data_IF_405389372126
#
_entry.id   IF_405389372126
#
_cell.length_a   1.000
_cell.length_b   1.000
_cell.length_c   1.000
_cell.angle_alpha   90.00
_cell.angle_beta   90.00
_cell.angle_gamma   90.00
#
_symmetry.space_group_name_H-M   'P 1'
#
loop_
_entity.id
_entity.type
_entity.pdbx_description
1 polymer ?
#
# COMPACT_ATOMS: atom_id res chain seq x y z
N UNK A 1 -27.06 37.63 59.11
CA UNK A 1 -26.36 36.70 57.67
C UNK A 1 -25.30 36.58 57.68
N UNK A 2 -24.22 35.97 58.33
CA UNK A 2 -22.76 35.98 58.35
C UNK A 2 -22.36 35.04 59.14
N UNK A 3 -21.71 33.91 58.59
CA UNK A 3 -21.09 32.70 59.03
C UNK A 3 -21.17 31.38 58.42
N UNK A 4 -20.77 31.53 56.91
CA UNK A 4 -20.35 30.30 56.05
C UNK A 4 -18.90 30.44 56.07
N UNK A 5 -18.42 29.40 56.62
CA UNK A 5 -16.65 29.55 56.58
C UNK A 5 -15.92 29.01 57.47
N UNK A 6 -16.13 27.11 58.12
CA UNK A 6 -15.33 26.96 59.35
C UNK A 6 -15.08 25.13 58.84
N UNK A 7 -15.75 24.63 58.22
CA UNK A 7 -15.86 23.09 58.18
C UNK A 7 -15.21 22.64 56.72
N UNK A 8 -14.74 23.29 55.54
CA UNK A 8 -13.64 22.80 54.80
C UNK A 8 -12.80 22.77 54.57
N UNK A 9 -12.08 21.48 55.31
CA UNK A 9 -10.35 21.79 55.53
C UNK A 9 -9.71 20.58 55.70
N UNK A 10 -10.43 19.53 55.96
CA UNK A 10 -10.36 17.85 56.17
C UNK A 10 -11.13 17.26 55.67
N UNK A 11 -10.68 17.15 53.90
CA UNK A 11 -11.23 15.99 52.93
C UNK A 11 -10.59 16.06 51.39
N UNK A 12 -9.04 16.20 51.61
CA UNK A 12 -9.00 15.96 50.48
C UNK A 12 -7.74 15.13 50.94
N UNK A 13 -7.86 13.77 51.06
CA UNK A 13 -7.11 12.48 51.41
C UNK A 13 -7.52 11.81 50.25
N UNK A 14 -6.39 11.70 49.47
CA UNK A 14 -6.04 10.50 48.64
C UNK A 14 -7.14 11.06 46.91
N UNK A 15 -6.98 11.76 46.65
CA UNK A 15 -7.71 11.51 44.57
C UNK A 15 -6.22 10.50 44.19
N UNK A 16 -6.47 9.12 43.94
CA UNK A 16 -6.00 8.32 43.47
C UNK A 16 -5.11 8.75 42.14
N UNK A 17 -3.45 8.19 42.66
CA UNK A 17 -2.59 8.29 41.46
C UNK A 17 -3.35 6.64 40.77
N UNK A 18 -4.28 6.91 39.91
CA UNK A 18 -4.62 5.90 38.86
C UNK A 18 -3.30 5.63 38.44
N UNK A 19 -2.15 4.39 38.26
CA UNK A 19 -1.70 3.73 37.08
C UNK A 19 -2.13 4.04 35.64
N UNK A 20 -1.87 4.98 35.09
CA UNK A 20 -2.25 4.69 33.49
C UNK A 20 -1.58 3.47 33.53
N UNK A 21 -1.93 2.08 33.40
CA UNK A 21 -1.52 1.04 32.64
C UNK A 21 -1.34 1.53 31.23
N UNK A 22 -0.16 1.81 31.28
CA UNK A 22 0.73 1.41 29.76
C UNK A 22 0.26 0.03 29.40
N UNK A 23 -0.78 0.01 28.42
CA UNK A 23 -0.39 -0.89 27.65
C UNK A 23 0.58 -0.89 27.07
N UNK A 24 1.70 -2.10 27.58
CA UNK A 24 2.61 -2.45 26.86
C UNK A 24 2.39 -3.28 25.73
N UNK A 25 3.14 -2.46 24.30
CA UNK A 25 2.94 -2.83 23.51
C UNK A 25 4.22 -4.21 23.66
N UNK A 26 4.15 -5.25 23.62
CA UNK A 26 4.87 -6.10 23.94
C UNK A 26 5.36 -5.62 22.11
N UNK A 27 6.75 -5.82 22.43
CA UNK A 27 7.98 -5.34 20.93
C UNK A 27 7.59 -6.76 20.03
N UNK A 28 6.54 -6.84 19.57
CA UNK A 28 6.38 -8.23 18.36
C UNK A 28 7.03 -8.14 17.17
N UNK A 29 8.16 -8.93 16.86
CA UNK A 29 8.49 -9.54 15.65
C UNK A 29 7.60 -8.98 14.35
N UNK A 30 6.37 -9.10 14.83
CA UNK A 30 5.82 -8.95 13.28
C UNK A 30 5.80 -7.32 12.96
N UNK A 31 6.26 -7.41 11.66
CA UNK A 31 6.36 -5.91 11.27
C UNK A 31 4.81 -5.55 10.37
N UNK A 32 4.87 -4.14 10.76
CA UNK A 32 3.54 -3.35 10.02
C UNK A 32 3.76 -3.22 9.47
N UNK A 33 3.00 -3.54 7.94
CA UNK A 33 2.83 -3.13 6.69
C UNK A 33 1.70 -2.44 6.14
N UNK A 34 2.00 -1.44 5.37
CA UNK A 34 0.42 -0.39 5.04
C UNK A 34 0.63 -0.10 3.65
N UNK A 35 -0.17 0.47 3.15
CA UNK A 35 -0.22 0.74 1.67
C UNK A 35 1.11 1.88 0.76
N UNK A 36 1.58 2.50 2.07
CA UNK A 36 2.60 3.26 2.00
C UNK A 36 4.48 2.74 1.71
N UNK A 37 4.62 2.08 3.14
CA UNK A 37 5.68 1.36 3.11
C UNK A 37 6.09 -0.31 2.54
N UNK A 38 4.65 -1.10 2.23
CA UNK A 38 4.51 -2.24 1.65
C UNK A 38 5.54 -2.58 0.61
N UNK A 39 5.70 -1.98 -0.31
CA UNK A 39 6.72 -1.88 -1.35
C UNK A 39 7.75 -1.32 -1.25
N UNK A 40 8.45 -0.22 -0.41
CA UNK A 40 9.16 -0.12 -0.24
C UNK A 40 10.43 -0.47 0.77
N UNK A 41 9.72 -1.37 1.73
CA UNK A 41 9.86 -2.46 2.55
C UNK A 41 10.43 -3.60 1.61
N UNK A 42 9.02 -4.25 1.29
CA UNK A 42 9.22 -6.00 0.69
C UNK A 42 9.89 -6.28 -0.95
N UNK A 43 9.63 -4.45 -1.98
CA UNK A 43 9.92 -5.02 -2.98
C UNK A 43 9.46 -6.06 -3.82
N UNK A 44 8.36 -6.46 -3.12
CA UNK A 44 7.75 -7.69 -3.73
C UNK A 44 7.38 -8.07 -4.93
N UNK A 45 7.29 -6.41 -5.88
CA UNK A 45 6.92 -6.76 -7.16
C UNK A 45 8.24 -6.79 -8.05
N UNK A 46 9.38 -6.19 -7.78
CA UNK A 46 10.43 -6.17 -8.51
C UNK A 46 11.31 -7.69 -8.59
N UNK A 47 10.96 -8.37 -7.05
CA UNK A 47 11.84 -8.95 -7.21
C UNK A 47 13.03 -9.22 -6.79
N UNK A 48 13.51 -7.33 -6.29
CA UNK A 48 14.57 -7.56 -5.61
C UNK A 48 14.55 -7.07 -3.93
N UNK A 49 14.12 -8.31 -3.58
CA UNK A 49 13.69 -8.41 -2.22
C UNK A 49 14.36 -8.32 -1.46
N UNK A 50 14.45 -7.70 -0.30
CA UNK A 50 15.48 -7.80 0.90
C UNK A 50 15.51 -8.88 1.82
N UNK A 51 15.05 -10.16 1.33
CA UNK A 51 14.71 -11.53 1.56
C UNK A 51 13.18 -11.30 1.39
N UNK A 52 12.69 -12.81 1.97
CA UNK A 52 11.53 -13.76 1.47
C UNK A 52 10.60 -13.06 2.73
N UNK A 53 9.20 -12.44 2.30
CA UNK A 53 8.37 -12.28 3.24
C UNK A 53 6.79 -12.93 3.29
N UNK A 54 6.37 -13.39 4.69
CA UNK A 54 5.71 -13.81 5.03
C UNK A 54 4.34 -13.15 5.56
N UNK A 55 3.19 -12.44 4.61
CA UNK A 55 2.28 -11.53 5.06
C UNK A 55 0.72 -12.10 5.65
N UNK A 56 0.75 -11.52 6.59
CA UNK A 56 -1.04 -11.96 7.28
C UNK A 56 -1.64 -10.78 6.33
N UNK A 57 -2.33 -10.68 5.89
CA UNK A 57 -3.67 -10.08 4.99
C UNK A 57 -5.09 -10.32 6.22
N UNK A 58 -5.51 -9.38 7.25
CA UNK A 58 -6.52 -9.00 8.60
C UNK A 58 -6.98 -8.12 7.97
N UNK A 59 -8.12 -8.48 9.11
CA UNK A 59 -9.29 -6.98 9.86
C UNK A 59 -9.44 -7.49 10.72
N UNK A 60 -9.35 -6.34 11.91
CA UNK A 60 -9.81 -6.20 12.83
C UNK A 60 -10.98 -6.48 13.72
N UNK A 61 -11.83 -7.10 13.02
CA UNK A 61 -13.65 -7.17 13.53
C UNK A 61 -13.12 -8.97 13.29
N UNK A 62 -12.48 -9.70 12.65
CA UNK A 62 -12.22 -10.76 12.52
C UNK A 62 -12.14 -11.86 13.32
N UNK A 63 -12.51 -12.48 13.80
CA UNK A 63 -12.23 -13.18 15.02
C UNK A 63 -11.36 -14.40 14.17
N UNK A 64 -11.67 -15.33 12.98
CA UNK A 64 -10.23 -16.33 12.80
C UNK A 64 -9.44 -15.16 12.71
N UNK A 65 -8.80 -14.42 12.38
CA UNK A 65 -7.44 -13.32 12.66
C UNK A 65 -7.00 -13.44 13.92
N UNK A 66 -8.09 -12.92 14.86
CA UNK A 66 -7.68 -12.61 16.30
C UNK A 66 -7.51 -14.33 16.85
N UNK A 67 -7.69 -15.23 16.34
CA UNK A 67 -7.39 -16.26 16.96
C UNK A 67 -6.04 -16.51 16.93
N UNK A 68 -5.47 -16.74 15.23
CA UNK A 68 -4.75 -16.56 14.54
C UNK A 68 -3.32 -15.62 15.03
N UNK A 69 -3.51 -14.54 15.80
CA UNK A 69 -2.19 -13.43 16.01
C UNK A 69 -1.64 -14.10 16.94
N UNK A 70 -1.39 -15.08 18.34
CA UNK A 70 -0.38 -15.40 18.80
C UNK A 70 0.42 -16.51 18.26
N UNK A 71 -0.15 -16.99 17.11
CA UNK A 71 0.74 -17.84 16.48
C UNK A 71 1.27 -17.33 15.27
N UNK A 72 0.96 -16.15 15.10
CA UNK A 72 1.69 -15.42 13.93
C UNK A 72 2.51 -14.31 14.51
N UNK A 73 2.64 -14.18 15.58
CA UNK A 73 3.69 -13.58 16.76
C UNK A 73 4.51 -14.35 16.75
N UNK A 74 4.75 -15.74 17.46
CA UNK A 74 5.40 -16.98 17.75
C UNK A 74 5.86 -17.61 16.34
N UNK A 75 5.51 -17.52 15.29
CA UNK A 75 6.44 -17.28 13.98
C UNK A 75 7.12 -16.35 13.20
N UNK A 76 6.73 -15.20 13.88
CA UNK A 76 7.45 -14.62 13.15
C UNK A 76 9.22 -14.32 14.42
N UNK A 77 9.02 -14.30 15.44
CA UNK A 77 10.03 -14.97 16.23
C UNK A 77 10.64 -15.89 15.62
N UNK A 78 10.26 -17.38 15.28
CA UNK A 78 10.66 -18.23 15.21
C UNK A 78 11.76 -18.42 13.75
N UNK A 79 10.91 -17.21 12.95
CA UNK A 79 11.53 -17.27 11.48
C UNK A 79 12.70 -15.83 11.32
N UNK A 80 12.86 -15.21 12.87
CA UNK A 80 13.59 -14.13 13.10
C UNK A 80 15.21 -14.28 11.83
N UNK A 81 15.07 -13.27 10.92
CA UNK A 81 16.56 -13.61 10.11
C UNK A 81 16.72 -14.52 8.99
N UNK A 82 15.17 -14.74 9.03
CA UNK A 82 15.59 -15.79 7.74
C UNK A 82 13.80 -15.89 6.67
N UNK A 83 13.00 -14.84 7.27
CA UNK A 83 12.20 -14.48 6.88
C UNK A 83 11.04 -13.79 7.56
N UNK A 84 11.11 -12.73 6.67
CA UNK A 84 9.91 -11.68 7.33
C UNK A 84 8.67 -11.85 7.67
N UNK A 85 8.15 -11.80 8.94
CA UNK A 85 6.73 -11.76 8.93
C UNK A 85 6.41 -10.82 9.24
N UNK A 86 5.12 -10.14 8.31
CA UNK A 86 4.21 -9.10 8.90
C UNK A 86 2.87 -9.21 8.64
N UNK A 87 2.04 -8.08 9.04
CA UNK A 87 0.91 -7.99 8.73
C UNK A 87 0.26 -7.14 8.35
N UNK A 88 -0.85 -7.14 7.51
CA UNK A 88 -1.21 -5.98 7.26
C UNK A 88 -3.04 -5.79 7.33
N UNK A 89 -3.55 -4.74 7.61
CA UNK A 89 -5.02 -4.61 7.46
C UNK A 89 -5.57 -4.26 6.35
N UNK A 90 -6.36 -5.07 6.00
CA UNK A 90 -6.46 -4.84 4.13
C UNK A 90 -7.43 -4.25 4.41
N UNK A 91 -8.90 -3.97 5.48
CA UNK A 91 -10.01 -2.85 5.42
C UNK A 91 -9.64 -1.66 5.84
N UNK A 92 -8.00 -1.59 6.42
CA UNK A 92 -7.95 -0.08 6.56
C UNK A 92 -6.66 0.43 5.02
N UNK A 93 -6.46 -0.92 4.66
CA UNK A 93 -5.75 -0.23 2.65
C UNK A 93 -6.03 -1.13 1.87
N UNK A 94 -7.51 -0.51 1.66
CA UNK A 94 -7.74 -1.02 0.46
C UNK A 94 -7.39 -0.91 -0.71
N UNK A 95 -6.53 -0.33 -1.28
CA UNK A 95 -5.26 -0.49 -2.05
C UNK A 95 -4.39 -2.19 -2.16
N UNK A 96 -4.17 -2.10 -1.07
CA UNK A 96 -3.33 -3.45 -1.39
C UNK A 96 -4.47 -4.64 -1.22
N UNK A 97 -5.56 -4.28 -0.09
CA UNK A 97 -6.74 -5.73 -0.90
C UNK A 97 -6.79 -5.71 -1.79
N UNK A 98 -7.09 -4.56 -2.94
CA UNK A 98 -7.52 -4.68 -4.38
C UNK A 98 -6.59 -5.38 -5.35
N UNK A 99 -5.20 -4.58 -5.13
CA UNK A 99 -3.66 -5.19 -5.67
C UNK A 99 -3.32 -6.90 -5.74
N UNK A 100 -3.60 -7.43 -4.51
CA UNK A 100 -3.83 -8.70 -3.88
C UNK A 100 -5.05 -9.85 -3.81
N UNK A 101 -6.06 -8.45 -4.54
CA UNK A 101 -7.77 -9.67 -4.70
C UNK A 101 -7.78 -10.41 -3.36
N UNK A 102 -8.17 -9.66 -2.20
CA UNK A 102 -8.04 -9.96 -0.83
C UNK A 102 -9.75 -10.28 -0.73
N UNK A 103 -9.91 -11.25 -0.68
CA UNK A 103 -11.68 -11.65 -0.60
C UNK A 103 -12.07 -12.25 0.25
N UNK A 104 -11.19 -12.59 1.51
CA UNK A 104 -11.61 -12.73 2.65
C UNK A 104 -10.76 -12.83 3.71
N UNK A 105 -10.51 -13.50 5.02
CA UNK A 105 -9.58 -13.10 6.23
C UNK A 105 -9.47 -14.29 6.89
N UNK A 106 -8.29 -14.41 7.51
CA UNK A 106 -7.00 -14.25 7.04
C UNK A 106 -6.90 -14.69 5.57
N UNK A 107 -6.02 -13.39 4.44
CA UNK A 107 -5.58 -14.39 3.50
C UNK A 107 -4.12 -14.29 4.02
N UNK A 108 -3.41 -15.31 3.63
CA UNK A 108 -1.94 -15.85 4.20
C UNK A 108 -1.31 -15.96 2.56
N UNK A 109 0.14 -14.55 2.38
CA UNK A 109 0.59 -14.45 1.42
C UNK A 109 2.41 -14.77 1.40
N UNK A 110 2.63 -15.83 0.92
CA UNK A 110 4.33 -15.52 0.88
C UNK A 110 5.06 -14.94 -0.21
N UNK A 111 5.73 -14.19 -0.38
CA UNK A 111 6.49 -13.17 -1.17
C UNK A 111 8.15 -13.79 -1.70
N UNK A 112 8.40 -14.08 -2.35
CA UNK A 112 10.01 -14.41 -2.98
C UNK A 112 10.03 -14.26 -4.22
N UNK A 113 11.14 -13.69 -4.56
CA UNK A 113 11.91 -13.04 -5.97
C UNK A 113 10.58 -12.97 -7.03
N UNK A 114 9.55 -11.99 -6.56
CA UNK A 114 8.41 -11.16 -7.28
C UNK A 114 7.72 -12.28 -7.85
N UNK A 115 7.17 -13.03 -6.64
CA UNK A 115 6.38 -14.12 -6.64
C UNK A 115 5.40 -14.61 -5.50
N UNK A 116 4.68 -14.82 -5.71
CA UNK A 116 3.65 -14.92 -4.31
C UNK A 116 2.98 -16.01 -4.25
N UNK A 117 3.07 -16.79 -3.43
CA UNK A 117 2.32 -17.92 -2.86
C UNK A 117 1.17 -17.84 -1.70
N UNK A 118 0.27 -18.81 -2.25
CA UNK A 118 -0.85 -18.38 -1.32
C UNK A 118 -0.49 -19.60 -0.15
N UNK A 119 -1.25 -19.39 0.88
CA UNK A 119 -1.11 -20.40 1.90
C UNK A 119 -2.53 -20.84 2.23
N UNK A 120 -2.98 -21.97 2.18
CA UNK A 120 -4.31 -22.83 2.25
C UNK A 120 -4.52 -23.68 2.89
N UNK A 121 -3.42 -24.12 3.99
CA UNK A 121 -3.18 -25.21 4.78
C UNK A 121 -3.54 -24.91 5.95
N UNK A 122 -2.90 -25.72 7.45
CA UNK A 122 -3.21 -25.50 8.73
C UNK A 122 -2.81 -24.63 9.42
N UNK A 123 -3.16 -23.68 10.17
CA UNK A 123 -2.40 -22.80 10.70
C UNK A 123 -2.11 -22.69 11.87
N UNK A 124 -1.43 -23.85 12.31
CA UNK A 124 -0.72 -24.43 13.56
C UNK A 124 0.69 -23.64 13.17
N UNK A 125 1.67 -23.69 14.13
CA UNK A 125 3.05 -22.68 14.00
C UNK A 125 4.17 -23.86 13.15
N UNK A 126 3.75 -25.28 13.35
CA UNK A 126 4.61 -25.83 12.54
C UNK A 126 4.25 -25.83 10.69
N UNK A 127 3.33 -26.17 10.86
CA UNK A 127 2.73 -25.77 9.10
C UNK A 127 3.24 -24.49 8.51
N UNK A 128 3.44 -23.46 9.47
CA UNK A 128 3.70 -22.19 8.48
C UNK A 128 5.49 -22.09 8.73
N UNK A 129 5.83 -22.22 9.54
CA UNK A 129 7.26 -22.93 9.79
C UNK A 129 7.64 -23.38 8.44
N UNK A 130 7.14 -24.52 8.28
CA UNK A 130 7.71 -25.54 7.28
C UNK A 130 7.39 -25.01 5.47
N UNK A 131 5.97 -24.25 6.00
CA UNK A 131 5.89 -23.50 4.54
C UNK A 131 6.39 -22.34 4.56
N UNK A 132 7.48 -21.79 5.09
CA UNK A 132 8.22 -20.88 5.30
C UNK A 132 9.55 -20.96 4.76
N UNK A 133 9.95 -22.27 5.29
CA UNK A 133 11.29 -22.69 4.80
C UNK A 133 11.34 -23.38 3.82
N UNK A 134 10.25 -23.49 3.14
CA UNK A 134 10.49 -24.03 1.61
C UNK A 134 9.40 -24.99 1.10
N UNK A 135 8.56 -24.91 1.85
CA UNK A 135 6.92 -25.80 1.25
C UNK A 135 6.44 -25.20 0.14
N UNK A 136 6.24 -23.93 0.68
CA UNK A 136 6.13 -22.72 -0.80
C UNK A 136 6.03 -23.30 -2.04
N UNK A 137 7.51 -24.01 -2.50
CA UNK A 137 7.78 -24.32 -3.63
C UNK A 137 7.35 -25.86 -4.08
N UNK A 138 6.50 -27.12 -3.55
CA UNK A 138 6.43 -27.57 -3.57
C UNK A 138 4.91 -28.06 -4.26
N UNK A 139 3.59 -27.58 -3.51
CA UNK A 139 2.77 -27.94 -4.20
C UNK A 139 1.61 -26.51 -4.12
N UNK A 140 2.33 -25.11 -3.90
CA UNK A 140 1.72 -23.91 -4.36
C UNK A 140 1.89 -23.23 -5.57
N UNK A 141 0.47 -22.70 -6.39
CA UNK A 141 1.02 -22.34 -7.73
C UNK A 141 1.58 -20.65 -7.39
N UNK A 142 2.72 -20.87 -8.03
CA UNK A 142 3.71 -18.99 -8.03
C UNK A 142 2.58 -18.23 -8.99
N UNK A 143 2.28 -17.12 -8.50
CA UNK A 143 1.82 -16.19 -9.31
C UNK A 143 2.73 -15.05 -8.93
N UNK A 144 2.77 -14.37 -10.03
CA UNK A 144 3.38 -13.12 -10.62
C UNK A 144 3.09 -12.24 -10.11
N UNK A 145 3.69 -11.45 -8.71
CA UNK A 145 3.05 -10.30 -7.79
C UNK A 145 2.56 -8.84 -8.62
N UNK A 146 1.23 -8.62 -8.82
CA UNK A 146 1.02 -7.53 -9.31
C UNK A 146 1.69 -6.73 -9.21
N UNK A 147 1.89 -5.62 -10.01
CA UNK A 147 2.46 -3.93 -10.12
C UNK A 147 1.76 -3.17 -8.92
N UNK A 148 2.17 -2.60 -8.55
CA UNK A 148 1.76 -1.30 -7.81
C UNK A 148 0.91 -0.32 -8.36
N UNK A 149 -0.04 0.08 -8.11
CA UNK A 149 -0.68 0.63 -8.68
C UNK A 149 -0.07 2.11 -9.34
N UNK A 150 0.42 2.06 -10.63
CA UNK A 150 1.54 3.32 -11.39
C UNK A 150 1.12 4.86 -10.92
N UNK A 151 2.02 5.77 -10.84
CA UNK A 151 1.67 6.69 -10.94
C UNK A 151 0.57 6.92 -12.22
N UNK A 152 0.73 6.50 -13.14
CA UNK A 152 0.44 6.85 -14.41
C UNK A 152 -1.61 6.11 -14.33
N UNK A 153 -1.49 4.95 -13.47
CA UNK A 153 -2.20 4.84 -13.38
C UNK A 153 -3.56 5.28 -12.36
N UNK A 154 -3.03 5.69 -11.54
CA UNK A 154 -2.96 6.94 -9.98
C UNK A 154 -3.52 8.55 -10.76
N UNK A 155 -2.73 9.03 -11.65
CA UNK A 155 -2.80 10.01 -12.43
C UNK A 155 -3.98 10.24 -13.33
N UNK A 156 -4.48 8.57 -14.43
CA UNK A 156 -5.02 8.61 -15.46
C UNK A 156 -7.15 8.22 -14.62
N UNK A 157 -7.01 7.75 -13.59
CA UNK A 157 -7.61 7.80 -12.02
C UNK A 157 -8.60 9.51 -11.90
N UNK A 158 -8.16 10.21 -11.30
CA UNK A 158 -8.05 11.35 -11.04
C UNK A 158 -8.49 12.10 -12.41
N UNK A 159 -7.93 11.84 -13.61
CA UNK A 159 -7.85 13.13 -14.97
C UNK A 159 -9.00 12.19 -15.34
N UNK A 160 -9.66 11.38 -15.40
CA UNK A 160 -11.32 10.68 -15.71
C UNK A 160 -12.42 10.93 -15.12
N UNK A 161 -11.82 11.17 -13.27
CA UNK A 161 -12.78 11.39 -12.35
C UNK A 161 -13.13 13.07 -12.94
N UNK A 162 -11.91 14.16 -12.73
CA UNK A 162 -12.40 15.36 -13.41
C UNK A 162 -12.93 15.72 -14.97
N UNK A 163 -12.46 14.60 -15.62
CA UNK A 163 -13.03 15.25 -17.27
C UNK A 163 -14.66 14.14 -17.08
N UNK A 164 -15.13 13.39 -16.07
CA UNK A 164 -16.49 13.48 -16.09
C UNK A 164 -17.16 13.89 -15.31
N UNK A 165 -16.53 14.68 -14.48
CA UNK A 165 -17.24 15.99 -13.81
C UNK A 165 -17.61 17.20 -14.63
N UNK A 166 -16.47 17.67 -15.55
CA UNK A 166 -16.57 18.78 -16.61
C UNK A 166 -17.55 18.11 -17.73
N UNK A 167 -17.56 16.98 -18.11
CA UNK A 167 -18.58 16.50 -18.95
C UNK A 167 -20.05 16.44 -18.30
N UNK A 168 -20.00 16.06 -17.17
CA UNK A 168 -21.62 15.91 -16.28
C UNK A 168 -21.85 17.84 -16.27
N UNK A 169 -21.09 18.51 -15.74
CA UNK A 169 -21.10 20.18 -16.24
C UNK A 169 -21.43 20.64 -17.63
N UNK A 170 -20.61 20.04 -18.43
CA UNK A 170 -21.20 20.51 -20.07
C UNK A 170 -22.58 20.09 -20.24
N UNK A 171 -23.18 19.51 -19.66
CA UNK A 171 -24.58 18.85 -19.69
C UNK A 171 -25.78 19.51 -19.10
N UNK A 172 -25.41 20.63 -17.94
CA UNK A 172 -26.08 21.40 -17.29
C UNK A 172 -25.43 22.52 -17.13
N UNK A 173 -25.44 23.59 -18.13
CA UNK A 173 -24.47 24.65 -18.06
C UNK A 173 -25.09 26.06 -17.19
N UNK A 174 -26.00 25.89 -16.97
CA UNK A 174 -27.30 26.57 -15.88
C UNK A 174 -26.49 26.51 -14.53
N UNK A 175 -26.09 25.88 -13.82
CA UNK A 175 -25.24 25.49 -12.54
C UNK A 175 -23.92 26.29 -12.66
N UNK A 176 -23.66 26.69 -13.71
CA UNK A 176 -22.03 27.46 -13.42
C UNK A 176 -21.87 28.91 -13.18
N UNK A 177 -21.03 28.81 -12.25
CA UNK A 177 -20.73 30.37 -11.76
C UNK A 177 -19.73 31.10 -13.15
N UNK A 178 -19.93 32.33 -13.53
CA UNK A 178 -18.79 32.85 -14.03
C UNK A 178 -17.26 32.55 -13.85
N UNK A 179 -16.87 32.58 -13.11
CA UNK A 179 -15.70 32.19 -12.24
C UNK A 179 -15.11 31.10 -12.74
N UNK A 180 -15.98 29.87 -12.50
CA UNK A 180 -15.77 28.40 -12.41
C UNK A 180 -15.21 28.25 -14.03
N UNK A 181 -16.14 29.02 -15.27
CA UNK A 181 -15.90 28.87 -16.50
C UNK A 181 -14.49 29.46 -16.92
N UNK A 182 -14.17 30.53 -16.68
CA UNK A 182 -12.82 30.77 -16.93
C UNK A 182 -11.98 30.04 -16.27
N UNK A 183 -11.99 29.87 -15.01
CA UNK A 183 -10.99 28.88 -14.67
C UNK A 183 -10.75 27.04 -15.34
N UNK A 184 -11.87 27.17 -16.11
CA UNK A 184 -11.54 25.38 -17.11
C UNK A 184 -10.99 25.97 -18.32
N UNK A 185 -11.34 27.47 -18.61
CA UNK A 185 -11.19 27.74 -20.12
C UNK A 185 -9.65 28.28 -20.08
N UNK A 186 -8.96 28.74 -18.62
CA UNK A 186 -7.64 29.40 -18.57
C UNK A 186 -6.77 27.47 -18.56
N UNK A 187 -7.54 26.85 -17.71
CA UNK A 187 -6.81 25.41 -17.67
C UNK A 187 -6.33 24.56 -18.68
N UNK A 188 -7.30 24.64 -19.45
CA UNK A 188 -7.28 24.16 -21.24
C UNK A 188 -6.07 24.58 -21.67
N UNK A 189 -6.40 26.24 -21.98
CA UNK A 189 -5.31 26.96 -22.71
C UNK A 189 -3.99 26.68 -22.33
N UNK A 190 -3.75 26.63 -20.95
CA UNK A 190 -2.40 26.49 -19.93
C UNK A 190 -1.84 25.29 -20.53
N UNK A 191 -2.36 23.75 -20.59
CA UNK A 191 -2.59 22.75 -20.56
C UNK A 191 -2.26 22.81 -21.91
N UNK A 192 -2.70 23.85 -23.21
CA UNK A 192 -2.49 23.52 -24.60
C UNK A 192 -0.70 23.60 -24.93
N UNK A 193 -0.84 24.85 -24.40
CA UNK A 193 0.70 26.02 -24.39
C UNK A 193 1.46 24.99 -24.14
N UNK A 194 2.04 24.55 -22.44
CA UNK A 194 2.74 23.28 -21.71
C UNK A 194 2.91 21.87 -22.52
N UNK A 195 1.94 21.55 -23.34
CA UNK A 195 2.12 20.49 -23.99
C UNK A 195 2.58 20.63 -25.28
N UNK A 196 2.18 21.87 -26.18
CA UNK A 196 3.05 22.10 -27.33
C UNK A 196 4.21 22.37 -27.40
N UNK A 197 4.95 23.17 -26.01
CA UNK A 197 5.70 23.46 -25.99
C UNK A 197 7.06 22.05 -25.33
N UNK A 198 6.37 21.39 -24.73
CA UNK A 198 7.06 20.25 -24.37
C UNK A 198 7.22 18.78 -25.25
N UNK A 199 6.05 19.06 -26.40
CA UNK A 199 6.34 17.95 -27.51
C UNK A 199 7.43 19.26 -28.51
N UNK A 200 7.35 19.99 -28.70
CA UNK A 200 8.50 20.67 -29.20
C UNK A 200 10.17 20.63 -28.80
N UNK A 201 9.92 21.00 -27.91
CA UNK A 201 11.48 20.51 -26.72
C UNK A 201 12.04 18.98 -27.06
N UNK A 202 10.74 18.17 -26.89
CA UNK A 202 11.48 16.78 -27.06
C UNK A 202 11.61 16.63 -28.57
N UNK A 203 10.75 17.13 -29.39
CA UNK A 203 11.45 17.29 -31.14
C UNK A 203 12.79 17.91 -31.44
N UNK A 204 13.12 18.91 -30.68
CA UNK A 204 14.49 19.32 -30.63
C UNK A 204 15.72 18.77 -29.84
N UNK A 205 15.23 17.95 -28.75
CA UNK A 205 15.91 17.09 -28.34
C UNK A 205 16.23 15.99 -28.99
N UNK A 206 15.70 15.42 -29.80
CA UNK A 206 15.98 14.18 -30.49
C UNK A 206 17.35 14.36 -31.35
N UNK A 207 18.34 13.70 -31.03
CA UNK A 207 19.43 13.31 -31.81
C UNK A 207 18.54 12.82 -33.52
N UNK A 208 19.67 13.90 -34.48
CA UNK A 208 19.72 13.50 -35.77
C UNK A 208 19.85 12.11 -36.26
N UNK A 209 19.31 10.83 -36.89
CA UNK A 209 19.52 9.64 -37.16
C UNK A 209 21.13 10.17 -37.35
N UNK A 210 21.55 8.77 -37.41
CA UNK A 210 23.11 8.85 -37.71
C UNK A 210 23.04 8.15 -39.16
N UNK A 211 23.62 8.64 -40.45
CA UNK A 211 23.76 8.38 -41.79
C UNK A 211 24.48 6.82 -41.77
N UNK A 212 23.90 5.59 -41.85
CA UNK A 212 24.26 4.51 -42.20
C UNK A 212 24.94 4.31 -43.72
N UNK A 213 26.87 4.60 -43.23
CA UNK A 213 27.25 4.15 -44.28
C UNK A 213 27.21 2.93 -44.80
N UNK A 214 26.52 2.90 -45.93
CA UNK A 214 26.70 1.58 -46.34
C UNK A 214 27.91 1.15 -47.39
N UNK A 215 28.57 0.09 -46.26
CA UNK A 215 29.62 -0.61 -47.05
C UNK A 215 28.90 -1.34 -48.12
N UNK A 216 29.01 -0.65 -49.66
CA UNK A 216 29.31 -1.50 -50.78
C UNK A 216 30.28 -2.52 -50.64
N UNK A 217 29.44 -3.74 -50.56
CA UNK A 217 30.52 -4.91 -50.74
C UNK A 217 30.42 -5.26 -52.16
N UNK A 218 31.82 -4.94 -52.77
CA UNK A 218 32.03 -5.06 -54.08
C UNK A 218 32.72 -6.71 -54.26
N UNK A 219 32.40 -7.39 -54.98
CA UNK A 219 33.32 -8.72 -55.29
C UNK A 219 34.49 -8.47 -56.25
N UNK A 220 35.58 -8.58 -55.77
CA UNK A 220 35.91 -9.45 -56.73
C UNK A 220 37.34 -10.66 -55.82
#
# INVERSE_FOLDING_TARGET
>A
VRGTMRHLLVLALAAALLPVASVAAEESDVVVLTSQNFEHDTQASTGATTGDWFVKFYAPWCGHCKKLAPVWDELATELKGVVNVAKVDAEAHSSLRKRFRIRGYPTLIFFSQGKMYKYEEKRSLESLVAFAKGGYKDDTEAVDVPAPPDLIATLKGEFFGLLKTVLHYSKHPEAISQESAYFLAAGIVIGSVLASAFYLFLSLASPAPAKRVSQSKKGD
#
